data_IF_051912789210
#
_entry.id   IF_051912789210
#
_cell.length_a   1.000
_cell.length_b   1.000
_cell.length_c   1.000
_cell.angle_alpha   90.00
_cell.angle_beta   90.00
_cell.angle_gamma   90.00
#
_symmetry.space_group_name_H-M   'P 1'
#
loop_
_entity.id
_entity.type
_entity.pdbx_description
1 polymer ?
#
# COMPACT_ATOMS: atom_id res chain seq x y z
N UNK A 1 5.93 -1.92 -0.87
CA UNK A 1 5.46 -1.69 0.34
C UNK A 1 5.26 -0.21 0.80
N UNK A 2 4.29 0.12 1.07
CA UNK A 2 4.41 1.70 1.95
C UNK A 2 4.11 1.97 3.11
N UNK A 3 4.06 2.23 3.81
CA UNK A 3 4.69 2.69 5.28
C UNK A 3 5.06 4.49 5.82
N UNK A 4 3.95 4.80 6.84
CA UNK A 4 4.83 5.69 7.27
C UNK A 4 6.03 5.85 8.22
N UNK A 5 6.76 7.05 8.26
CA UNK A 5 7.89 7.00 8.77
C UNK A 5 7.87 6.98 10.76
N UNK A 6 6.65 8.09 10.39
CA UNK A 6 6.29 8.18 11.83
C UNK A 6 5.04 6.73 12.51
N UNK A 7 5.10 6.65 13.51
CA UNK A 7 4.45 5.42 14.05
C UNK A 7 2.74 5.78 13.83
N UNK A 8 2.43 4.98 13.30
CA UNK A 8 0.92 5.40 12.71
C UNK A 8 0.10 3.78 12.77
N UNK A 9 -1.22 3.96 13.57
CA UNK A 9 -1.35 2.42 14.09
C UNK A 9 -3.04 2.01 12.85
N UNK A 10 -3.52 3.03 12.56
CA UNK A 10 -4.69 3.03 11.78
C UNK A 10 -4.56 4.35 10.26
N UNK A 11 -5.28 4.01 9.42
CA UNK A 11 -5.60 5.61 8.12
C UNK A 11 -5.83 6.27 8.49
N UNK A 12 -7.26 6.04 9.72
CA UNK A 12 -8.12 7.41 10.32
C UNK A 12 -6.65 8.21 11.19
N UNK A 13 -5.47 7.95 12.00
CA UNK A 13 -4.78 8.93 12.56
C UNK A 13 -3.66 9.78 11.96
N UNK A 14 -3.93 9.59 10.82
CA UNK A 14 -3.10 10.02 9.95
C UNK A 14 -3.56 11.92 9.58
N UNK A 15 -2.47 12.74 10.08
CA UNK A 15 -2.78 14.28 9.84
C UNK A 15 -2.45 14.53 8.42
N UNK A 16 -2.88 15.67 8.01
CA UNK A 16 -3.65 16.26 6.97
C UNK A 16 -2.39 16.17 5.82
N UNK A 17 -0.80 16.72 6.69
CA UNK A 17 0.66 16.80 5.98
C UNK A 17 0.52 15.18 5.57
N UNK A 18 0.33 14.50 6.15
CA UNK A 18 0.61 12.71 6.21
C UNK A 18 -0.05 12.34 5.23
N UNK A 19 -2.11 12.87 4.83
CA UNK A 19 -2.32 12.42 3.62
C UNK A 19 -2.13 12.94 2.30
N UNK A 20 -1.50 14.14 2.65
CA UNK A 20 -1.03 14.50 1.03
C UNK A 20 0.28 14.02 1.13
N UNK A 21 1.42 13.91 1.34
CA UNK A 21 2.22 12.80 0.92
C UNK A 21 2.34 11.29 1.24
N UNK A 22 1.18 10.81 1.65
CA UNK A 22 0.15 9.33 1.21
C UNK A 22 0.38 9.60 -0.29
N UNK A 23 -0.79 10.37 -0.66
CA UNK A 23 -1.10 10.84 -1.97
C UNK A 23 0.04 11.01 -2.59
N UNK A 24 0.79 11.95 -2.81
CA UNK A 24 2.13 12.15 -3.67
C UNK A 24 2.70 10.96 -3.97
N UNK A 25 3.48 10.44 -2.34
CA UNK A 25 4.24 8.77 -2.93
C UNK A 25 3.57 7.63 -3.80
N UNK A 26 1.67 7.67 -3.09
CA UNK A 26 1.39 6.54 -3.94
C UNK A 26 1.29 7.16 -5.61
N UNK A 27 0.86 8.24 -6.07
CA UNK A 27 0.80 8.58 -7.41
C UNK A 27 2.63 8.15 -8.02
N UNK A 28 3.67 8.65 -7.20
CA UNK A 28 4.92 7.98 -7.72
C UNK A 28 5.01 6.76 -7.93
N UNK A 29 4.72 6.33 -7.60
CA UNK A 29 4.67 4.58 -7.34
C UNK A 29 4.06 4.04 -8.84
N UNK A 30 2.54 4.39 -8.76
CA UNK A 30 1.71 3.73 -9.90
C UNK A 30 2.33 4.12 -10.98
N UNK A 31 3.17 5.63 -11.24
CA UNK A 31 3.12 5.94 -12.29
C UNK A 31 5.09 5.50 -12.91
N UNK A 32 5.24 5.22 -11.53
CA UNK A 32 7.05 4.27 -12.01
C UNK A 32 6.47 2.74 -12.48
N UNK A 33 5.50 2.42 -11.70
CA UNK A 33 4.67 1.06 -12.39
C UNK A 33 4.17 0.86 -13.64
N UNK A 34 3.66 1.76 -14.12
CA UNK A 34 3.21 2.12 -15.72
C UNK A 34 4.29 2.14 -16.66
N UNK A 35 5.05 3.36 -15.97
CA UNK A 35 6.53 3.23 -17.04
C UNK A 35 7.35 1.93 -17.14
N UNK A 36 7.02 0.95 -15.71
CA UNK A 36 8.08 -0.06 -16.39
C UNK A 36 8.02 -1.01 -17.91
N UNK A 37 7.03 -1.14 -18.01
CA UNK A 37 6.36 -2.01 -19.06
C UNK A 37 5.81 -1.08 -20.20
N UNK A 38 5.40 0.54 -20.37
CA UNK A 38 4.80 1.22 -20.46
C UNK A 38 2.99 0.93 -21.01
N UNK A 39 2.54 0.88 -19.37
CA UNK A 39 1.12 -0.29 -19.91
C UNK A 39 0.43 -0.08 -18.67
N UNK A 40 -0.50 0.36 -18.54
CA UNK A 40 -1.81 0.34 -17.56
C UNK A 40 -1.16 -1.05 -16.25
N UNK A 41 -0.42 -0.50 -15.32
CA UNK A 41 0.17 -1.33 -14.63
C UNK A 41 -0.93 -2.81 -14.06
N UNK A 42 -1.24 -4.07 -13.97
CA UNK A 42 -2.44 -4.45 -12.86
C UNK A 42 -1.55 -4.95 -11.79
N UNK A 43 -2.36 -4.15 -10.62
CA UNK A 43 -2.17 -5.09 -9.01
C UNK A 43 -3.38 -5.42 -8.73
N UNK A 44 -3.33 -6.06 -7.17
CA UNK A 44 -3.67 -6.02 -6.30
C UNK A 44 -3.54 -5.21 -5.22
N UNK A 45 -4.15 -4.12 -4.34
CA UNK A 45 -3.60 -3.33 -3.20
C UNK A 45 -4.64 -3.94 -1.78
N UNK A 46 -3.99 -3.60 -0.96
CA UNK A 46 -4.87 -2.90 0.41
C UNK A 46 -4.20 -2.49 1.32
N UNK A 47 -4.63 -1.68 2.40
CA UNK A 47 -4.17 -1.52 3.41
C UNK A 47 -4.44 -2.28 4.43
N UNK A 48 -3.54 -2.61 5.62
CA UNK A 48 -3.65 -3.17 7.04
C UNK A 48 -3.56 -1.87 8.04
N UNK A 49 -3.77 -1.53 8.99
CA UNK A 49 -3.93 -1.21 10.15
C UNK A 49 -4.63 -1.73 11.55
N UNK A 50 -3.86 -0.64 12.68
CA UNK A 50 -5.06 -1.71 14.12
C UNK A 50 -6.38 -1.83 13.88
N UNK A 51 -6.95 -3.01 14.51
CA UNK A 51 -8.42 -3.32 14.51
C UNK A 51 -8.97 -2.15 14.96
N UNK A 52 -10.47 -1.96 14.25
CA UNK A 52 -11.79 -1.07 14.50
C UNK A 52 -12.68 -1.69 15.32
N UNK A 53 -13.94 -1.28 15.45
CA UNK A 53 -15.39 -1.73 15.93
C UNK A 53 -14.86 -2.03 17.25
N UNK A 54 -15.45 -3.00 17.45
CA UNK A 54 -15.64 -3.45 19.39
C UNK A 54 -14.55 -3.48 19.55
N UNK A 55 -13.37 -3.96 19.28
CA UNK A 55 -11.69 -4.13 19.52
C UNK A 55 -10.86 -3.07 19.52
N UNK A 56 -11.47 -1.63 19.07
CA UNK A 56 -10.66 -0.41 19.31
C UNK A 56 -9.71 0.16 20.19
N UNK A 57 -10.66 -0.18 21.84
CA UNK A 57 -9.75 0.37 22.68
C UNK A 57 -8.82 -0.68 23.48
N UNK A 58 -8.68 -2.01 22.51
CA UNK A 58 -7.52 -2.71 22.33
C UNK A 58 -6.06 -2.21 22.61
N UNK A 59 -5.42 -2.72 23.76
CA UNK A 59 -3.75 -2.17 23.40
C UNK A 59 -2.77 -2.94 22.17
N UNK A 60 -3.04 -2.15 21.43
CA UNK A 60 -2.42 -1.99 19.54
C UNK A 60 -0.94 -1.19 19.69
N UNK A 61 -0.92 -1.49 20.56
CA UNK A 61 0.71 -0.35 20.36
C UNK A 61 2.10 -0.95 19.35
N UNK A 62 1.86 -2.68 19.20
CA UNK A 62 2.51 -3.17 17.77
C UNK A 62 2.29 -2.76 16.83
N UNK A 63 0.83 -2.43 16.49
CA UNK A 63 0.23 -2.03 15.16
C UNK A 63 1.34 -1.23 13.94
N UNK A 64 1.70 -1.27 12.97
CA UNK A 64 1.86 -0.38 12.36
C UNK A 64 1.22 -0.09 11.10
N UNK A 65 0.37 0.67 10.41
CA UNK A 65 -0.01 0.90 9.29
C UNK A 65 0.45 0.88 8.05
N UNK A 66 0.00 0.34 6.97
CA UNK A 66 1.02 -0.01 6.11
C UNK A 66 0.08 -0.38 4.76
N UNK A 67 0.82 -0.13 3.35
CA UNK A 67 0.08 -0.70 2.58
C UNK A 67 0.97 -1.33 1.49
N UNK A 68 0.55 -2.24 1.13
CA UNK A 68 1.15 -3.62 0.00
C UNK A 68 0.69 -3.38 -1.46
N UNK A 69 1.30 -3.90 -2.31
CA UNK A 69 1.04 -3.62 -3.91
C UNK A 69 1.44 -5.37 -4.13
N UNK A 70 0.53 -6.08 -4.85
CA UNK A 70 0.79 -7.11 -5.21
C UNK A 70 1.10 -7.07 -7.00
N UNK A 71 1.97 -7.12 -7.57
CA UNK A 71 1.55 -6.27 -9.20
C UNK A 71 2.09 -8.23 -9.95
N UNK A 72 1.32 -8.34 -10.63
CA UNK A 72 1.76 -9.95 -11.43
C UNK A 72 2.85 -10.10 -12.37
N UNK A 73 3.12 -9.00 -13.21
CA UNK A 73 4.22 -8.59 -14.47
C UNK A 73 5.39 -8.78 -13.56
N UNK A 74 5.89 -9.50 -14.83
CA UNK A 74 7.38 -10.11 -14.83
C UNK A 74 8.60 -9.30 -15.22
N UNK A 75 8.13 -9.63 -16.65
CA UNK A 75 9.00 -9.22 -18.02
C UNK A 75 8.98 -8.37 -18.86
N UNK A 76 7.76 -8.17 -18.79
CA UNK A 76 6.89 -7.70 -20.03
C UNK A 76 5.52 -6.92 -19.86
N UNK A 77 5.12 -6.15 -20.81
CA UNK A 77 3.75 -6.51 -20.35
C UNK A 77 2.76 -7.68 -20.52
N UNK A 78 3.25 -8.58 -21.32
CA UNK A 78 2.79 -10.07 -21.86
C UNK A 78 3.56 -10.85 -21.08
N UNK A 79 4.13 -11.01 -20.17
CA UNK A 79 5.04 -12.09 -19.08
C UNK A 79 4.39 -12.04 -17.77
N UNK A 80 3.75 -13.20 -16.92
CA UNK A 80 3.49 -12.76 -15.50
C UNK A 80 3.61 -13.87 -14.53
N UNK A 81 3.86 -13.17 -13.39
CA UNK A 81 3.99 -14.56 -12.55
C UNK A 81 3.10 -15.10 -11.96
N UNK A 82 3.33 -16.89 -12.35
CA UNK A 82 1.76 -17.38 -11.66
C UNK A 82 2.35 -17.76 -10.76
N UNK A 83 1.34 -17.73 -9.50
CA UNK A 83 1.29 -18.00 -8.20
C UNK A 83 0.91 -19.41 -8.23
N UNK A 84 1.22 -20.49 -8.93
CA UNK A 84 0.96 -21.61 -9.15
C UNK A 84 1.45 -22.80 -8.38
N UNK A 85 1.50 -24.05 -8.20
CA UNK A 85 2.22 -24.95 -8.23
C UNK A 85 1.60 -26.20 -8.69
#
# INVERSE_FOLDING_TARGET
MILPKHHVKRITDLSAEQITTLADIMKKITIKYENLFNVSFPYSMGWHGAPTGERIEDNVEHWVFHGIYYPPLLRSATVKKFMVG
#
